data_IF_835859881344
#
_entry.id   IF_835859881344
#
_cell.length_a   1.000
_cell.length_b   1.000
_cell.length_c   1.000
_cell.angle_alpha   90.00
_cell.angle_beta   90.00
_cell.angle_gamma   90.00
#
_symmetry.space_group_name_H-M   'P 1'
#
loop_
_entity.id
_entity.type
_entity.pdbx_description
1 polymer ?
#
# COMPACT_ATOMS: atom_id res chain seq x y z
N UNK A 1 26.13 -0.48 1.32
CA UNK A 1 25.16 0.46 1.50
C UNK A 1 23.95 0.01 1.23
N UNK A 2 23.11 -1.05 0.11
CA UNK A 2 22.55 -1.37 -0.09
C UNK A 2 21.95 -2.04 1.02
N UNK A 3 22.68 -3.55 1.29
CA UNK A 3 22.51 -4.52 2.51
C UNK A 3 22.10 -3.80 3.56
N UNK A 4 22.84 -2.60 4.19
CA UNK A 4 22.76 -2.17 5.75
C UNK A 4 21.03 -1.39 5.49
N UNK A 5 20.55 -1.22 4.17
CA UNK A 5 18.96 -0.73 4.26
C UNK A 5 18.23 -1.80 3.87
N UNK A 6 18.53 -2.89 3.87
CA UNK A 6 17.60 -4.35 3.71
C UNK A 6 17.54 -4.46 5.10
N UNK A 7 18.95 -5.27 5.79
CA UNK A 7 18.96 -4.98 7.15
C UNK A 7 18.27 -3.98 8.27
N UNK A 8 17.99 -2.97 7.88
CA UNK A 8 17.27 -1.98 8.35
C UNK A 8 15.75 -1.91 7.78
N UNK A 9 15.36 -2.61 7.04
CA UNK A 9 13.96 -2.67 6.24
C UNK A 9 13.43 -4.08 7.39
N UNK A 10 14.60 -5.22 7.57
CA UNK A 10 13.90 -6.07 7.93
C UNK A 10 13.79 -6.16 9.72
N UNK A 11 14.55 -5.06 10.48
CA UNK A 11 14.88 -4.67 11.27
C UNK A 11 13.31 -3.69 11.41
N UNK A 12 12.84 -3.28 10.88
CA UNK A 12 11.75 -2.16 11.51
C UNK A 12 10.27 -3.41 11.20
N UNK A 13 10.30 -3.93 10.28
CA UNK A 13 9.68 -5.15 9.91
C UNK A 13 9.14 -5.98 10.93
N UNK A 14 10.24 -6.51 12.35
CA UNK A 14 10.63 -7.10 12.88
C UNK A 14 9.96 -6.10 14.31
N UNK A 15 10.10 -5.37 14.25
CA UNK A 15 9.59 -4.39 15.27
C UNK A 15 8.36 -3.98 15.57
N UNK A 16 7.45 -4.17 14.18
CA UNK A 16 5.85 -3.87 13.77
C UNK A 16 5.30 -5.07 14.03
N UNK A 17 6.06 -6.20 13.65
CA UNK A 17 5.49 -8.06 14.48
C UNK A 17 5.33 -8.03 15.40
N UNK A 18 6.61 -7.64 16.75
CA UNK A 18 6.53 -7.62 17.84
C UNK A 18 5.22 -6.79 18.30
N UNK A 19 5.60 -5.60 18.06
CA UNK A 19 4.52 -4.65 18.74
C UNK A 19 3.05 -5.09 18.44
N UNK A 20 2.68 -5.51 16.78
CA UNK A 20 1.44 -6.36 16.97
C UNK A 20 0.92 -7.27 17.31
N UNK A 21 2.14 -8.48 17.85
CA UNK A 21 2.15 -9.72 19.02
C UNK A 21 1.45 -8.74 20.30
N UNK A 22 1.94 -7.81 20.61
CA UNK A 22 1.86 -7.09 21.90
C UNK A 22 0.01 -6.47 21.95
N UNK A 23 -0.27 -6.42 20.81
CA UNK A 23 -1.36 -6.38 20.86
C UNK A 23 -2.59 -7.38 21.43
N UNK A 24 -2.24 -8.56 21.29
CA UNK A 24 -3.25 -9.87 21.65
C UNK A 24 -4.33 -10.04 21.09
N UNK A 25 -4.43 -9.33 19.57
CA UNK A 25 -5.79 -9.09 18.97
C UNK A 25 -5.26 -10.04 17.91
N UNK A 26 -6.13 -11.67 17.36
CA UNK A 26 -5.30 -12.03 16.48
C UNK A 26 -6.04 -11.86 15.07
N UNK A 27 -6.84 -11.38 15.40
CA UNK A 27 -7.79 -10.83 14.03
C UNK A 27 -6.74 -9.85 13.32
N UNK A 28 -6.05 -8.81 14.18
CA UNK A 28 -5.54 -7.28 13.71
C UNK A 28 -4.35 -7.86 13.41
N UNK A 29 -3.81 -8.94 13.95
CA UNK A 29 -2.58 -9.54 13.25
C UNK A 29 -2.43 -10.32 12.11
N UNK A 30 -4.35 -10.68 11.59
CA UNK A 30 -4.30 -11.47 10.64
C UNK A 30 -4.23 -10.50 9.70
N UNK A 31 -4.80 -9.00 9.75
CA UNK A 31 -5.38 -7.76 9.06
C UNK A 31 -3.44 -7.34 8.43
N UNK A 32 -3.02 -7.29 9.22
CA UNK A 32 -1.87 -7.09 9.12
C UNK A 32 -0.58 -7.46 8.55
N UNK A 33 -0.89 -9.06 8.87
CA UNK A 33 0.32 -9.88 8.13
C UNK A 33 -0.19 -9.88 6.47
N UNK A 34 -1.99 -10.10 6.73
CA UNK A 34 -2.33 -9.34 4.64
C UNK A 34 -1.70 -8.86 4.33
N UNK A 35 -1.57 -7.27 4.81
CA UNK A 35 -0.85 -5.99 4.64
C UNK A 35 0.06 -6.31 3.85
N UNK A 36 1.14 -7.16 4.49
CA UNK A 36 2.69 -7.41 4.12
C UNK A 36 2.48 -8.40 2.81
N UNK A 37 1.68 -9.44 2.77
CA UNK A 37 1.84 -10.39 1.53
C UNK A 37 1.38 -9.09 0.55
N UNK A 38 -0.34 -8.39 0.53
CA UNK A 38 -0.28 -7.81 -0.62
C UNK A 38 0.62 -6.19 -0.73
N UNK A 39 1.18 -5.93 -0.10
CA UNK A 39 2.58 -5.31 -0.68
C UNK A 39 3.28 -5.99 -1.66
N UNK A 40 4.19 -7.18 -0.79
CA UNK A 40 5.22 -7.98 -1.64
C UNK A 40 4.49 -8.34 -3.05
N UNK A 41 3.01 -8.19 -3.00
CA UNK A 41 2.40 -8.94 -4.25
C UNK A 41 2.12 -7.59 -5.11
N UNK A 42 1.91 -6.62 -4.96
CA UNK A 42 1.77 -5.45 -5.39
C UNK A 42 3.26 -4.97 -6.22
N UNK A 43 3.95 -5.06 -5.32
CA UNK A 43 5.63 -4.85 -5.92
C UNK A 43 5.85 -6.02 -6.69
N UNK A 44 5.54 -7.17 -6.52
CA UNK A 44 6.04 -8.38 -7.85
C UNK A 44 4.85 -8.06 -8.85
N UNK A 45 3.90 -7.27 -9.22
CA UNK A 45 2.67 -7.45 -10.02
C UNK A 45 3.70 -6.53 -11.09
N UNK A 46 4.14 -5.14 -9.98
CA UNK A 46 4.72 -4.01 -10.83
C UNK A 46 6.09 -4.73 -11.49
N UNK A 47 6.62 -5.55 -10.70
CA UNK A 47 8.15 -6.28 -11.88
C UNK A 47 7.79 -7.11 -12.75
N UNK A 48 6.70 -7.62 -12.95
CA UNK A 48 6.06 -8.81 -14.08
C UNK A 48 4.99 -8.25 -15.02
N UNK A 49 4.82 -7.05 -15.19
CA UNK A 49 3.87 -6.39 -15.68
C UNK A 49 4.43 -6.50 -17.24
N UNK A 50 3.20 -7.00 -18.12
CA UNK A 50 3.21 -6.59 -19.69
C UNK A 50 3.06 -5.43 -20.35
N UNK A 51 2.96 -5.40 -21.27
CA UNK A 51 2.39 -3.88 -22.21
C UNK A 51 1.24 -4.48 -22.07
N UNK A 52 0.67 -5.24 -22.52
CA UNK A 52 -1.31 -5.23 -22.54
C UNK A 52 -1.53 -5.11 -21.20
N UNK A 53 -1.01 -5.49 -20.37
CA UNK A 53 -1.93 -5.36 -18.65
C UNK A 53 -1.59 -3.73 -18.36
N UNK A 54 -0.52 -2.98 -18.55
CA UNK A 54 -0.36 -1.81 -18.68
C UNK A 54 -1.64 -0.85 -18.96
N UNK A 55 -1.98 -1.23 -20.07
CA UNK A 55 -3.38 -1.18 -20.37
C UNK A 55 -3.89 -0.57 -20.24
N UNK A 56 -4.54 -1.92 -18.72
CA UNK A 56 -5.70 -2.57 -18.00
C UNK A 56 -6.09 -1.62 -17.03
N UNK A 57 -7.18 -0.94 -17.30
CA UNK A 57 -7.68 -0.56 -15.61
C UNK A 57 -8.03 -1.12 -14.72
N UNK A 58 -8.48 -2.46 -15.06
CA UNK A 58 -8.67 -3.44 -13.87
C UNK A 58 -7.31 -3.97 -13.24
N UNK A 59 -6.21 -4.23 -13.93
CA UNK A 59 -4.95 -4.72 -13.81
C UNK A 59 -4.20 -3.45 -12.78
N UNK A 60 -4.49 -2.04 -13.17
CA UNK A 60 -3.76 -1.09 -12.42
C UNK A 60 -5.01 -0.44 -10.96
N UNK A 61 -5.87 -0.80 -11.06
CA UNK A 61 -6.60 -0.75 -9.82
C UNK A 61 -6.70 -1.90 -8.89
N UNK A 62 -6.18 -3.25 -9.67
CA UNK A 62 -5.70 -4.45 -8.31
C UNK A 62 -3.93 -3.93 -8.45
N UNK A 63 -3.41 -3.50 -8.76
CA UNK A 63 -1.97 -3.37 -8.49
C UNK A 63 -1.88 -1.97 -7.46
N UNK A 64 -2.88 -1.13 -7.75
CA UNK A 64 -2.74 0.38 -6.63
C UNK A 64 -3.90 -0.53 -5.05
N UNK A 65 -4.21 -1.32 -6.00
CA UNK A 65 -4.99 -2.29 -4.05
C UNK A 65 -3.86 -2.71 -3.14
N UNK A 66 -3.06 -3.20 -3.92
CA UNK A 66 -2.02 -4.07 -3.50
C UNK A 66 -1.43 -3.33 -2.78
N UNK A 67 -0.50 -2.49 -3.53
CA UNK A 67 0.88 -1.79 -3.27
C UNK A 67 0.01 -0.74 -2.47
N UNK A 68 -0.97 0.07 -2.36
CA UNK A 68 -1.17 1.33 -1.72
C UNK A 68 -2.73 1.08 -0.77
N UNK A 69 -3.88 0.75 -1.36
CA UNK A 69 -4.94 1.04 -0.80
C UNK A 69 -5.08 -0.44 0.17
N UNK A 70 -4.41 -1.01 0.42
CA UNK A 70 -4.13 -2.22 1.29
C UNK A 70 -4.19 -2.19 2.12
N UNK A 71 -2.87 -1.52 2.82
CA UNK A 71 -2.48 -0.93 4.03
C UNK A 71 -3.25 -0.09 4.54
N UNK A 72 -3.91 1.10 3.76
CA UNK A 72 -4.71 2.03 4.73
C UNK A 72 -5.97 0.80 4.92
N UNK A 73 -6.82 0.42 4.04
CA UNK A 73 -8.19 -0.16 4.15
C UNK A 73 -8.08 -1.44 5.08
N UNK A 74 -6.95 -2.02 5.64
CA UNK A 74 -6.75 -2.68 6.76
C UNK A 74 -6.29 -2.28 7.87
N UNK A 75 -5.83 -0.87 8.15
CA UNK A 75 -5.48 -0.61 8.95
C UNK A 75 -7.16 0.07 9.78
N UNK A 76 -7.21 1.47 9.11
CA UNK A 76 -8.62 1.72 9.05
C UNK A 76 -9.57 0.77 10.09
N UNK A 77 -10.17 -1.29 9.29
CA UNK A 77 -10.83 -1.62 9.88
C UNK A 77 -9.73 -2.07 11.16
N UNK A 78 -8.62 -2.57 11.18
CA UNK A 78 -7.82 -2.89 12.62
C UNK A 78 -8.43 -1.75 13.83
N UNK A 79 -8.17 -0.25 13.43
CA UNK A 79 -8.42 0.11 14.26
C UNK A 79 -9.87 0.47 15.30
N UNK A 80 -10.92 -0.08 14.06
CA UNK A 80 -12.19 -0.13 14.49
C UNK A 80 -12.39 -1.23 15.19
N UNK A 81 -11.89 -2.12 14.94
CA UNK A 81 -11.80 -3.53 15.88
C UNK A 81 -11.48 -3.53 17.29
N UNK A 82 -9.82 -2.66 17.22
CA UNK A 82 -9.21 -2.52 18.35
C UNK A 82 -10.29 -1.37 19.67
N UNK A 83 -11.31 -0.96 18.85
CA UNK A 83 -12.21 0.07 19.58
C UNK A 83 -13.01 -1.04 19.94
N UNK A 84 -13.32 -2.05 19.89
CA UNK A 84 -14.46 -2.77 19.89
C UNK A 84 -15.37 -2.33 19.09
N UNK A 85 -15.23 -2.24 18.03
CA UNK A 85 -16.49 -1.73 17.17
C UNK A 85 -16.90 -2.90 16.64
N UNK A 86 -18.57 -3.05 16.23
CA UNK A 86 -19.25 -3.93 15.70
C UNK A 86 -18.88 -4.09 14.29
N UNK A 87 -18.96 -5.49 14.09
CA UNK A 87 -18.49 -5.87 12.49
C UNK A 87 -18.51 -5.29 10.95
N UNK A 88 -20.08 -4.56 11.10
CA UNK A 88 -20.42 -4.08 10.05
C UNK A 88 -19.64 -2.04 10.19
N UNK A 89 -19.84 -1.45 11.89
CA UNK A 89 -18.97 -0.82 11.76
C UNK A 89 -17.21 -0.74 11.06
N UNK A 90 -16.62 -1.61 11.27
CA UNK A 90 -15.11 -2.58 10.80
C UNK A 90 -15.23 -2.54 9.15
N UNK A 91 -16.24 -3.19 8.79
CA UNK A 91 -16.74 -3.33 7.59
C UNK A 91 -16.55 -1.68 6.40
N UNK A 92 -17.22 -0.87 6.85
CA UNK A 92 -17.55 0.59 6.63
C UNK A 92 -16.10 1.34 6.91
N UNK A 93 -15.49 1.42 7.61
CA UNK A 93 -13.82 1.69 8.08
C UNK A 93 -12.74 0.89 6.98
N UNK A 94 -13.11 -0.10 6.52
CA UNK A 94 -11.86 -0.98 5.70
C UNK A 94 -12.49 -0.36 4.19
N UNK A 95 -13.78 0.21 3.84
CA UNK A 95 -14.71 0.54 2.59
C UNK A 95 -14.07 1.77 2.65
N UNK A 96 -14.29 2.44 3.34
CA UNK A 96 -13.61 3.84 3.56
C UNK A 96 -12.16 3.78 2.85
N UNK A 97 -11.55 3.68 3.76
CA UNK A 97 -9.50 3.50 4.09
C UNK A 97 -9.37 2.44 2.10
N UNK A 98 -10.32 1.69 1.57
CA UNK A 98 -10.05 1.29 0.48
C UNK A 98 -10.22 2.44 -0.96
N UNK A 99 -11.36 3.19 -0.29
CA UNK A 99 -11.63 4.05 -1.40
C UNK A 99 -11.05 5.67 -1.62
N UNK A 100 -10.15 5.64 0.04
CA UNK A 100 -9.25 6.56 0.28
C UNK A 100 -8.09 6.17 -0.60
N UNK A 101 -7.68 5.07 -0.50
CA UNK A 101 -6.17 4.65 -0.86
C UNK A 101 -6.08 4.20 -2.21
N UNK A 102 -7.39 4.12 -3.34
CA UNK A 102 -7.10 4.15 -4.54
C UNK A 102 -6.99 5.73 -4.56
N UNK A 103 -8.16 6.49 -4.24
CA UNK A 103 -8.04 7.56 -4.72
C UNK A 103 -6.77 8.66 -4.38
N UNK A 104 -6.11 7.99 -3.29
CA UNK A 104 -4.68 9.00 -3.31
C UNK A 104 -3.64 8.54 -4.13
N UNK A 105 -3.47 7.10 -4.82
CA UNK A 105 -2.62 6.83 -5.43
C UNK A 105 -2.77 7.72 -6.81
N UNK A 106 -4.25 7.14 -7.61
CA UNK A 106 -4.49 8.20 -8.51
C UNK A 106 -4.10 9.45 -8.60
N UNK A 107 -4.56 10.68 -8.02
CA UNK A 107 -4.15 11.61 -7.73
C UNK A 107 -2.68 11.85 -7.62
N UNK A 108 -1.59 11.08 -6.42
CA UNK A 108 -0.53 10.81 -7.08
C UNK A 108 0.22 10.54 -8.30
N UNK A 109 -0.41 9.49 -9.34
CA UNK A 109 -0.24 8.73 -10.57
C UNK A 109 -0.31 10.25 -11.48
N UNK A 110 -1.87 11.01 -11.66
CA UNK A 110 -1.83 12.35 -11.76
C UNK A 110 -0.82 13.50 -11.98
N UNK A 111 -0.52 13.27 -10.54
CA UNK A 111 0.30 14.88 -10.14
C UNK A 111 1.70 14.29 -10.60
N UNK A 112 2.45 13.49 -11.15
CA UNK A 112 3.84 13.16 -11.46
C UNK A 112 3.71 12.88 -12.82
N UNK A 113 2.12 12.80 -13.79
CA UNK A 113 2.14 12.74 -15.03
C UNK A 113 2.42 14.69 -15.02
N UNK A 114 1.76 15.71 -14.68
CA UNK A 114 1.13 16.86 -14.82
C UNK A 114 2.41 17.88 -13.92
N UNK A 115 3.12 17.33 -13.08
CA UNK A 115 3.75 17.69 -12.22
C UNK A 115 5.56 18.02 -12.82
N UNK A 116 5.25 19.74 -13.28
CA UNK A 116 7.10 20.51 -13.69
C UNK A 116 7.54 19.92 -12.17
N UNK A 117 8.88 20.01 -12.85
CA UNK A 117 10.44 19.95 -11.55
C UNK A 117 10.44 20.58 -10.62
N UNK A 118 9.61 21.68 -10.43
CA UNK A 118 9.23 22.77 -9.73
C UNK A 118 8.63 22.70 -8.04
N UNK A 119 7.39 22.12 -8.51
CA UNK A 119 6.55 21.98 -7.36
C UNK A 119 6.57 20.16 -6.49
N UNK A 120 7.04 19.49 -6.43
CA UNK A 120 7.13 17.92 -6.51
C UNK A 120 8.59 17.56 -5.22
N UNK A 121 9.36 17.98 -5.55
CA UNK A 121 10.55 18.01 -4.71
C UNK A 121 11.49 16.71 -4.75
N UNK A 122 11.27 16.05 -6.20
CA UNK A 122 11.52 15.14 -6.99
C UNK A 122 12.07 15.42 -8.42
N UNK A 123 12.43 15.49 -8.75
CA UNK A 123 12.74 15.48 -10.27
C UNK A 123 11.33 14.99 -11.09
N UNK A 124 11.16 15.37 -11.82
CA UNK A 124 9.94 15.31 -12.70
C UNK A 124 10.36 13.95 -13.54
N UNK A 125 9.35 13.40 -14.03
CA UNK A 125 9.68 11.96 -15.01
C UNK A 125 10.50 10.83 -14.15
N UNK A 126 10.53 10.86 -12.90
CA UNK A 126 11.42 9.93 -12.63
C UNK A 126 10.69 8.02 -12.94
N UNK A 127 9.36 8.34 -13.14
CA UNK A 127 9.01 6.86 -13.25
C UNK A 127 8.59 6.80 -14.59
N UNK A 128 8.66 7.51 -15.37
CA UNK A 128 9.27 7.83 -17.14
C UNK A 128 10.11 7.20 -17.21
N UNK A 129 11.24 7.67 -16.55
CA UNK A 129 12.92 7.24 -17.05
C UNK A 129 12.72 5.76 -16.21
N UNK A 130 12.19 5.16 -15.56
CA UNK A 130 12.47 3.78 -15.21
C UNK A 130 11.49 2.73 -15.30
N UNK A 131 10.25 3.08 -16.64
CA UNK A 131 9.21 2.42 -17.19
C UNK A 131 8.82 1.33 -16.10
N UNK A 132 8.59 2.06 -15.15
CA UNK A 132 6.75 1.60 -14.15
C UNK A 132 5.84 2.40 -14.45
N UNK A 133 5.03 1.63 -15.29
CA UNK A 133 3.86 1.31 -15.15
C UNK A 133 3.09 0.28 -15.04
#
# INVERSE_FOLDING_TARGET
>A
MVQLAVLAGDFLLSRACVALASLKNTEVVSLLATVVEHLVTGETMQMTTTSEQRCSMEYYLQKTYYKTASLISNSCKSIALLAGQTAEVSMLAYEYGKNLGLAYQLIDDVLDFIGTSASLGKGSLSDIRHSIF
#
